data_IF_340285932548
#
_entry.id   IF_340285932548
#
_cell.length_a   1.000
_cell.length_b   1.000
_cell.length_c   1.000
_cell.angle_alpha   90.00
_cell.angle_beta   90.00
_cell.angle_gamma   90.00
#
_symmetry.space_group_name_H-M   'P 1'
#
loop_
_entity.id
_entity.type
_entity.pdbx_description
1 polymer ?
#
# COMPACT_ATOMS: atom_id res chain seq x y z
N UNK A 1 -0.03 -12.73 -12.67
CA UNK A 1 -1.03 -12.09 -12.18
C UNK A 1 -2.16 -13.25 -12.25
N UNK A 2 -2.90 -13.65 -13.12
CA UNK A 2 -3.88 -14.74 -14.20
C UNK A 2 -3.33 -15.46 -13.49
N UNK A 3 -2.12 -16.21 -14.17
CA UNK A 3 -1.67 -17.78 -13.65
C UNK A 3 -1.87 -18.13 -12.34
N UNK A 4 -0.66 -17.23 -11.98
CA UNK A 4 -0.38 -17.21 -10.46
C UNK A 4 -1.74 -17.04 -9.21
N UNK A 5 -2.52 -16.69 -9.95
CA UNK A 5 -4.23 -16.54 -8.83
C UNK A 5 -3.82 -15.34 -7.96
N UNK A 6 -2.75 -14.12 -8.21
CA UNK A 6 -3.05 -13.00 -7.55
C UNK A 6 -4.15 -12.26 -7.85
N UNK A 7 -4.40 -12.29 -9.39
CA UNK A 7 -5.83 -11.29 -9.92
C UNK A 7 -7.23 -11.95 -8.89
N UNK A 8 -6.71 -13.03 -8.87
CA UNK A 8 -8.64 -13.78 -8.49
C UNK A 8 -8.48 -13.36 -6.13
N UNK A 9 -7.40 -12.88 -6.05
CA UNK A 9 -7.11 -12.45 -4.36
C UNK A 9 -7.67 -11.18 -4.62
N UNK A 10 -7.54 -10.33 -5.31
CA UNK A 10 -8.11 -8.61 -5.30
C UNK A 10 -6.80 -8.04 -5.76
N UNK A 11 -5.53 -8.71 -6.16
CA UNK A 11 -4.40 -7.49 -7.07
C UNK A 11 -4.91 -7.62 -8.69
N UNK A 12 -5.43 -6.42 -8.28
CA UNK A 12 -6.54 -5.85 -9.84
C UNK A 12 -5.43 -5.05 -10.91
N UNK A 13 -4.64 -4.02 -10.52
CA UNK A 13 -4.02 -2.61 -10.65
C UNK A 13 -2.52 -3.53 -11.11
N UNK A 14 -1.94 -3.16 -12.56
CA UNK A 14 -0.78 -3.56 -13.15
C UNK A 14 -0.22 -1.88 -13.06
N UNK A 15 0.59 -1.34 -12.11
CA UNK A 15 1.29 -0.22 -12.17
C UNK A 15 2.10 0.19 -13.20
N UNK A 16 2.45 0.59 -14.06
CA UNK A 16 3.66 1.27 -14.61
C UNK A 16 3.90 2.58 -13.60
N UNK A 17 5.66 2.15 -13.49
CA UNK A 17 6.13 3.43 -12.86
C UNK A 17 6.82 4.20 -13.53
N UNK A 18 7.77 4.98 -13.33
CA UNK A 18 8.90 5.65 -14.14
C UNK A 18 9.10 5.30 -15.22
N UNK A 19 9.51 5.80 -16.38
CA UNK A 19 10.77 6.00 -17.40
C UNK A 19 9.56 4.87 -18.68
N UNK A 20 8.65 5.08 -18.67
CA UNK A 20 7.61 4.62 -19.92
C UNK A 20 7.54 5.49 -21.29
N UNK A 21 7.68 6.86 -20.60
CA UNK A 21 7.44 7.81 -21.94
C UNK A 21 8.67 8.01 -22.61
N UNK A 22 8.45 8.70 -23.73
CA UNK A 22 9.54 9.19 -24.59
C UNK A 22 10.42 10.24 -23.50
N UNK A 23 11.79 10.88 -23.95
CA UNK A 23 12.05 12.05 -23.47
C UNK A 23 11.32 13.51 -23.46
N UNK A 24 11.06 14.15 -24.59
CA UNK A 24 10.17 14.51 -25.02
C UNK A 24 8.92 14.34 -25.01
N UNK A 25 7.63 15.33 -24.89
CA UNK A 25 6.63 15.55 -25.41
C UNK A 25 6.65 15.41 -26.89
N UNK A 26 5.89 14.70 -27.95
CA UNK A 26 5.40 15.11 -29.33
C UNK A 26 5.24 16.38 -29.74
N UNK A 27 4.97 16.85 -31.13
CA UNK A 27 5.08 18.14 -31.77
C UNK A 27 3.74 18.88 -31.25
N UNK A 28 2.66 18.43 -30.85
CA UNK A 28 1.18 18.97 -29.71
C UNK A 28 1.72 18.51 -28.54
N UNK A 29 2.63 18.63 -27.86
CA UNK A 29 2.81 18.98 -27.05
C UNK A 29 2.18 17.48 -25.69
N UNK A 30 2.10 16.33 -26.60
CA UNK A 30 1.49 15.31 -25.66
C UNK A 30 2.43 14.28 -24.81
N UNK A 31 1.99 14.23 -23.73
CA UNK A 31 2.75 12.44 -23.34
C UNK A 31 3.18 11.77 -24.34
N UNK A 32 4.24 11.07 -24.84
CA UNK A 32 4.70 9.83 -25.83
C UNK A 32 5.06 8.55 -25.23
N UNK A 33 4.83 7.63 -25.33
CA UNK A 33 5.16 6.13 -25.35
C UNK A 33 6.87 6.15 -25.60
N UNK A 34 7.65 5.59 -24.97
CA UNK A 34 8.83 5.08 -25.40
C UNK A 34 8.77 3.93 -26.23
N UNK A 35 9.45 4.40 -27.74
CA UNK A 35 9.21 3.35 -28.69
C UNK A 35 10.05 2.14 -28.19
N UNK A 36 10.82 2.29 -27.81
CA UNK A 36 12.27 0.92 -27.44
C UNK A 36 11.21 0.23 -26.87
N UNK A 37 10.64 0.73 -25.60
CA UNK A 37 10.20 -0.25 -24.50
C UNK A 37 9.05 -0.37 -24.58
N UNK A 38 7.75 0.59 -25.08
CA UNK A 38 6.76 0.13 -25.60
C UNK A 38 5.89 1.09 -27.09
N UNK A 39 7.26 -0.11 -27.70
CA UNK A 39 6.50 -0.26 -29.25
C UNK A 39 5.15 -0.01 -29.89
N UNK A 40 4.34 -0.77 -29.26
CA UNK A 40 2.63 -0.69 -29.51
C UNK A 40 1.79 0.33 -28.76
N UNK A 41 2.45 1.38 -27.81
CA UNK A 41 1.95 2.38 -27.13
C UNK A 41 1.47 1.85 -25.95
N UNK A 42 0.63 2.85 -25.14
CA UNK A 42 -0.18 2.50 -24.01
C UNK A 42 -1.70 2.32 -23.64
N UNK A 43 -2.33 2.56 -25.34
CA UNK A 43 -3.28 2.04 -24.97
C UNK A 43 -3.19 0.40 -25.53
N UNK A 44 -2.79 -0.27 -26.21
CA UNK A 44 -2.67 -1.02 -26.84
C UNK A 44 -1.86 -2.62 -25.36
N UNK A 45 -1.57 -1.39 -24.45
CA UNK A 45 -0.73 -2.32 -23.71
C UNK A 45 -2.58 -2.36 -22.46
N UNK A 46 -3.02 -0.95 -22.32
CA UNK A 46 -4.36 -1.28 -21.66
C UNK A 46 -5.25 -2.01 -21.91
N UNK A 47 -5.41 -2.14 -23.39
CA UNK A 47 -6.48 -2.73 -23.72
C UNK A 47 -5.76 -4.76 -23.44
N UNK A 48 -4.84 -4.86 -23.46
CA UNK A 48 -4.48 -6.56 -23.26
C UNK A 48 -4.68 -6.20 -21.23
N UNK A 49 -4.14 -5.67 -20.93
CA UNK A 49 -4.06 -5.97 -19.40
C UNK A 49 -6.10 -6.10 -18.90
N UNK A 50 -6.96 -5.09 -19.84
CA UNK A 50 -8.19 -4.90 -19.44
C UNK A 50 -8.52 -6.18 -19.94
N UNK A 51 -8.34 -6.61 -20.92
CA UNK A 51 -8.68 -7.91 -21.62
C UNK A 51 -8.35 -9.22 -20.76
N UNK A 52 -7.49 -8.85 -19.70
CA UNK A 52 -7.74 -9.96 -18.83
C UNK A 52 -8.17 -10.01 -17.38
N UNK A 53 -8.92 -8.73 -17.84
CA UNK A 53 -10.05 -8.68 -16.53
C UNK A 53 -9.36 -7.79 -15.17
N UNK A 54 -8.05 -6.81 -15.68
CA UNK A 54 -7.15 -6.19 -14.97
C UNK A 54 -7.21 -4.67 -15.17
N UNK A 55 -6.69 -3.68 -14.27
CA UNK A 55 -6.46 -2.39 -14.33
C UNK A 55 -5.55 -1.93 -14.63
N UNK A 56 -5.04 -1.09 -15.51
CA UNK A 56 -3.42 -0.30 -15.60
C UNK A 56 -3.39 0.81 -15.09
N UNK A 57 -2.35 0.68 -14.97
CA UNK A 57 -1.64 2.32 -13.65
C UNK A 57 -0.54 3.09 -14.61
N UNK A 58 -0.39 3.81 -14.28
CA UNK A 58 0.57 4.60 -14.80
C UNK A 58 1.09 5.51 -14.12
N UNK A 59 2.36 6.15 -14.03
CA UNK A 59 3.15 7.06 -13.32
C UNK A 59 3.32 8.56 -14.22
N UNK A 60 2.91 9.62 -13.13
CA UNK A 60 3.61 10.79 -13.73
C UNK A 60 4.14 11.92 -12.59
N UNK A 61 4.47 13.31 -12.79
CA UNK A 61 5.56 14.13 -11.75
C UNK A 61 4.59 15.07 -11.53
N UNK A 62 4.08 15.49 -10.81
CA UNK A 62 3.91 17.03 -10.64
C UNK A 62 4.67 18.24 -10.21
N UNK A 63 5.51 18.18 -11.39
CA UNK A 63 6.97 18.78 -11.61
C UNK A 63 7.01 19.09 -13.57
N UNK A 64 8.10 19.81 -13.83
CA UNK A 64 8.59 19.75 -14.96
C UNK A 64 9.09 18.27 -15.58
N UNK A 65 9.96 17.76 -14.78
CA UNK A 65 10.34 15.98 -15.32
C UNK A 65 10.17 15.39 -14.14
N UNK A 66 10.03 14.34 -14.48
CA UNK A 66 9.56 13.03 -13.37
C UNK A 66 10.90 12.78 -12.73
N UNK A 67 11.20 12.11 -11.14
CA UNK A 67 12.20 12.04 -10.42
C UNK A 67 13.83 11.50 -11.54
N UNK A 68 13.50 10.33 -12.38
CA UNK A 68 14.43 10.15 -13.40
C UNK A 68 15.09 11.15 -14.14
N UNK A 69 14.48 12.03 -14.48
CA UNK A 69 14.65 13.07 -15.56
C UNK A 69 14.25 12.46 -16.76
N UNK A 70 13.62 11.11 -16.91
CA UNK A 70 14.05 10.35 -18.20
C UNK A 70 12.98 10.91 -19.28
N UNK A 71 11.62 11.46 -18.36
CA UNK A 71 10.20 11.78 -18.85
C UNK A 71 10.13 12.93 -18.30
N UNK A 72 9.08 13.88 -19.32
CA UNK A 72 8.00 14.76 -18.84
C UNK A 72 7.55 14.80 -17.77
N UNK A 73 7.07 15.47 -16.87
CA UNK A 73 6.14 15.39 -15.47
C UNK A 73 5.36 16.23 -16.22
N UNK A 74 4.08 16.68 -15.13
CA UNK A 74 2.51 16.91 -16.38
C UNK A 74 2.32 18.59 -15.32
N UNK A 75 3.46 19.28 -14.01
CA UNK A 75 3.08 20.42 -14.26
C UNK A 75 2.71 21.45 -15.43
N UNK A 76 1.55 21.93 -15.40
CA UNK A 76 1.20 22.90 -16.42
C UNK A 76 0.79 22.19 -18.02
N UNK A 77 0.29 20.94 -17.74
CA UNK A 77 -0.32 20.16 -18.84
C UNK A 77 -1.19 19.11 -18.15
N UNK A 78 -1.79 19.41 -16.78
CA UNK A 78 -2.54 18.22 -16.12
C UNK A 78 -4.01 18.03 -16.44
N UNK A 79 -4.56 19.28 -17.42
CA UNK A 79 -6.07 18.77 -18.29
C UNK A 79 -5.89 17.87 -19.48
N UNK A 80 -4.35 18.44 -20.07
CA UNK A 80 -4.21 17.46 -21.50
C UNK A 80 -3.88 16.17 -20.95
N UNK A 81 -2.91 15.84 -19.98
CA UNK A 81 -2.15 14.59 -19.34
C UNK A 81 -3.64 13.87 -18.86
N UNK A 82 -3.85 14.26 -17.81
CA UNK A 82 -5.06 13.80 -17.99
C UNK A 82 -6.06 13.59 -18.64
N UNK A 83 -6.41 14.05 -19.61
CA UNK A 83 -7.39 13.53 -20.89
C UNK A 83 -6.52 12.69 -21.90
N UNK A 84 -5.38 12.32 -21.91
CA UNK A 84 -4.81 11.36 -22.60
C UNK A 84 -3.92 10.40 -22.20
N UNK A 85 -4.46 10.54 -20.61
CA UNK A 85 -4.36 9.06 -19.80
C UNK A 85 -5.80 8.49 -19.75
N UNK A 86 -7.03 8.87 -19.83
CA UNK A 86 -7.87 8.83 -20.04
C UNK A 86 -8.08 8.19 -21.50
N UNK A 87 -7.95 8.66 -22.38
CA UNK A 87 -8.15 8.65 -23.92
C UNK A 87 -7.10 7.30 -24.21
N UNK A 88 -6.27 6.69 -23.17
CA UNK A 88 -5.50 5.61 -23.19
C UNK A 88 -6.17 4.63 -22.50
N UNK A 89 -7.44 4.59 -21.79
CA UNK A 89 -7.84 3.80 -20.88
C UNK A 89 -7.13 3.36 -19.32
N UNK A 90 -5.99 4.43 -19.04
CA UNK A 90 -5.47 4.31 -17.59
C UNK A 90 -6.65 4.36 -16.55
N UNK A 91 -6.38 3.38 -15.61
CA UNK A 91 -7.58 3.29 -14.38
C UNK A 91 -6.61 3.98 -13.11
N UNK A 92 -5.28 4.24 -12.99
CA UNK A 92 -4.64 4.47 -11.71
C UNK A 92 -3.78 5.72 -12.62
N UNK A 93 -2.99 6.49 -11.50
CA UNK A 93 -2.52 7.40 -11.72
C UNK A 93 -1.59 7.43 -10.48
N UNK A 94 -0.34 7.11 -10.34
CA UNK A 94 0.76 7.33 -9.71
C UNK A 94 1.12 8.63 -9.59
N UNK A 95 1.24 9.79 -8.80
CA UNK A 95 1.75 11.34 -9.61
C UNK A 95 3.00 11.72 -8.45
N UNK A 96 3.94 11.51 -8.77
CA UNK A 96 5.02 12.01 -8.09
C UNK A 96 5.45 13.81 -7.56
N UNK A 97 6.67 13.88 -6.92
CA UNK A 97 6.69 15.38 -6.59
C UNK A 97 8.27 15.88 -7.04
N UNK A 98 8.76 15.83 -7.55
CA UNK A 98 9.91 16.09 -8.33
C UNK A 98 10.15 17.18 -9.09
N UNK A 99 11.08 18.00 -9.55
CA UNK A 99 11.17 18.99 -10.03
C UNK A 99 9.80 20.29 -10.06
N UNK A 100 9.00 20.20 -9.08
CA UNK A 100 7.81 21.04 -8.51
C UNK A 100 7.89 22.60 -8.78
N UNK A 101 9.28 22.84 -9.40
CA UNK A 101 9.91 24.78 -9.32
C UNK A 101 9.44 25.56 -8.13
N UNK A 102 9.51 24.57 -6.53
CA UNK A 102 9.00 25.07 -5.12
C UNK A 102 7.74 25.92 -4.92
N UNK A 103 6.68 25.22 -5.67
CA UNK A 103 5.53 25.33 -5.32
C UNK A 103 4.99 23.98 -4.56
N UNK A 104 3.81 24.38 -3.48
CA UNK A 104 3.34 23.46 -2.74
C UNK A 104 2.35 22.29 -3.56
N UNK A 105 3.09 21.32 -2.81
CA UNK A 105 1.87 20.50 -3.45
C UNK A 105 0.45 20.18 -3.31
N UNK A 106 -0.01 20.83 -2.41
CA UNK A 106 -1.32 21.17 -2.21
C UNK A 106 -1.93 21.94 -3.52
N UNK A 107 -1.37 22.80 -3.96
CA UNK A 107 -1.74 23.36 -5.17
C UNK A 107 -1.78 22.70 -6.44
N UNK A 108 -0.64 21.30 -6.50
CA UNK A 108 -0.08 21.06 -8.05
C UNK A 108 -1.01 19.70 -7.64
N UNK A 109 -1.22 19.21 -6.44
CA UNK A 109 -1.98 18.00 -6.47
C UNK A 109 -3.52 17.86 -6.70
N UNK A 110 -3.84 19.41 -6.02
CA UNK A 110 -5.31 19.82 -6.49
C UNK A 110 -5.30 20.15 -8.17
N UNK A 111 -4.67 20.71 -8.12
CA UNK A 111 -5.02 20.68 -10.26
C UNK A 111 -4.88 19.60 -10.77
N UNK A 112 -4.23 18.63 -10.55
CA UNK A 112 -4.23 17.33 -11.23
C UNK A 112 -5.57 16.43 -11.11
N UNK A 113 -6.08 16.56 -9.41
CA UNK A 113 -7.15 16.48 -8.95
C UNK A 113 -7.83 16.33 -9.82
N UNK A 114 -8.42 17.85 -10.08
CA UNK A 114 -9.58 18.69 -10.71
C UNK A 114 -9.45 17.88 -12.87
N UNK A 115 -7.98 17.83 -12.92
CA UNK A 115 -7.93 17.30 -14.57
C UNK A 115 -8.18 16.04 -14.76
N UNK A 116 -8.37 14.90 -13.56
CA UNK A 116 -8.33 13.55 -13.12
C UNK A 116 -10.12 13.52 -13.49
N UNK A 117 -10.72 14.31 -12.66
CA UNK A 117 -11.94 14.17 -12.17
C UNK A 117 -13.00 14.59 -13.64
N UNK A 118 -12.27 15.84 -14.35
CA UNK A 118 -12.79 16.43 -15.85
C UNK A 118 -12.52 15.26 -17.03
N UNK A 119 -11.68 14.39 -16.73
CA UNK A 119 -11.06 13.94 -17.81
C UNK A 119 -11.84 12.69 -18.61
N UNK A 120 -13.47 12.65 -17.94
CA UNK A 120 -14.19 12.00 -18.39
C UNK A 120 -13.93 9.84 -18.04
N UNK A 121 -13.23 9.85 -17.63
CA UNK A 121 -12.73 8.13 -17.09
C UNK A 121 -12.74 8.84 -15.45
N UNK A 122 -12.55 7.36 -14.15
CA UNK A 122 -12.46 7.47 -13.28
C UNK A 122 -11.02 6.69 -13.15
N UNK A 123 -10.13 7.59 -12.88
CA UNK A 123 -8.75 7.13 -12.42
C UNK A 123 -8.44 7.31 -10.70
N UNK A 124 -8.20 6.29 -10.53
CA UNK A 124 -7.55 6.21 -9.22
C UNK A 124 -6.11 7.32 -8.93
N UNK A 125 -6.10 7.92 -8.13
CA UNK A 125 -4.97 8.98 -7.67
C UNK A 125 -4.23 9.08 -6.43
N UNK A 126 -3.18 8.31 -6.77
CA UNK A 126 -2.09 8.00 -5.57
C UNK A 126 -1.10 9.22 -5.97
N UNK A 127 -1.24 9.78 -4.17
CA UNK A 127 -0.32 11.39 -4.02
C UNK A 127 1.15 10.42 -3.60
N UNK A 128 2.48 11.00 -4.43
CA UNK A 128 3.41 10.41 -3.97
C UNK A 128 4.47 11.80 -3.66
N UNK A 129 4.22 12.42 -2.68
CA UNK A 129 4.77 13.38 -2.02
C UNK A 129 6.09 13.45 -1.15
N UNK A 130 5.91 11.93 -0.45
CA UNK A 130 6.49 11.63 0.54
C UNK A 130 6.58 12.01 1.88
N UNK A 131 4.79 12.08 2.21
CA UNK A 131 5.16 13.15 3.90
C UNK A 131 5.10 14.71 3.56
N UNK A 132 5.27 15.14 2.08
CA UNK A 132 5.75 16.42 2.56
C UNK A 132 4.49 17.59 2.80
N UNK A 133 4.27 18.70 3.57
CA UNK A 133 3.45 19.12 4.22
C UNK A 133 2.36 18.29 4.54
N UNK A 134 2.20 17.34 5.18
CA UNK A 134 1.68 16.19 6.23
C UNK A 134 0.14 15.78 5.40
N UNK A 135 0.75 15.04 4.40
CA UNK A 135 -0.60 14.65 3.09
C UNK A 135 -1.95 13.96 4.07
N UNK A 136 -1.55 13.39 5.12
CA UNK A 136 -2.96 12.97 6.26
C UNK A 136 -4.00 13.70 6.24
N UNK A 137 -3.30 15.19 6.57
CA UNK A 137 -4.20 16.09 6.40
C UNK A 137 -4.94 17.01 5.67
N UNK A 138 -5.02 16.83 4.38
CA UNK A 138 -5.17 17.27 3.06
C UNK A 138 -5.04 16.54 1.78
N UNK A 139 -4.79 15.39 1.96
CA UNK A 139 -5.11 14.51 0.91
C UNK A 139 -5.91 13.62 0.77
N UNK A 140 -6.79 13.66 1.69
CA UNK A 140 -8.25 12.82 1.46
C UNK A 140 -9.32 13.50 0.69
N UNK A 141 -8.78 15.06 0.49
CA UNK A 141 -10.22 15.84 -0.31
C UNK A 141 -9.69 15.78 -2.16
N UNK A 142 -8.46 15.60 -2.10
CA UNK A 142 -7.61 15.55 -3.50
C UNK A 142 -7.43 14.34 -3.89
N UNK A 143 -7.55 13.09 -3.53
CA UNK A 143 -7.04 11.84 -4.11
C UNK A 143 -7.60 10.90 -2.96
N UNK A 144 -6.50 9.51 -3.52
CA UNK A 144 -7.50 8.20 -3.17
C UNK A 144 -6.59 7.19 -2.47
N UNK A 145 -5.17 7.78 -2.61
CA UNK A 145 -3.97 7.60 -1.62
C UNK A 145 -3.02 8.37 -1.59
N UNK A 146 -2.10 8.56 -0.67
CA UNK A 146 -1.19 9.20 -0.15
C UNK A 146 0.06 8.58 0.33
N UNK A 147 1.73 8.77 -0.23
CA UNK A 147 2.55 8.43 0.29
C UNK A 147 2.96 9.36 1.69
N UNK A 148 3.22 8.95 2.69
CA UNK A 148 3.48 8.87 3.94
C UNK A 148 4.97 9.56 4.34
N UNK A 149 5.69 8.76 3.79
CA UNK A 149 7.15 8.78 3.83
C UNK A 149 7.90 8.67 2.62
N UNK A 150 8.80 8.85 2.82
CA UNK A 150 10.24 8.81 1.92
C UNK A 150 10.55 7.39 1.36
N UNK A 151 11.04 6.96 -0.06
CA UNK A 151 10.49 5.58 -0.40
C UNK A 151 11.48 4.67 0.71
N UNK A 152 10.28 3.03 0.31
CA UNK A 152 11.04 2.12 0.74
C UNK A 152 12.53 1.67 0.29
N UNK A 153 12.67 0.46 0.82
CA UNK A 153 14.10 0.40 0.07
C UNK A 153 13.90 -1.40 1.14
N UNK A 154 14.46 -2.68 0.26
CA UNK A 154 14.55 -3.92 0.87
C UNK A 154 15.62 -4.41 1.36
N UNK A 155 15.03 -3.77 2.89
CA UNK A 155 15.63 -3.72 4.31
C UNK A 155 14.89 -3.87 5.88
N UNK A 156 15.42 -4.19 6.74
CA UNK A 156 14.16 -4.82 7.55
C UNK A 156 14.26 -3.22 8.35
N UNK A 157 16.00 -2.40 8.25
CA UNK A 157 15.30 -0.90 8.80
C UNK A 157 14.83 -0.23 8.39
N UNK A 158 14.38 -0.10 6.32
CA UNK A 158 13.76 0.45 6.13
C UNK A 158 12.34 0.35 6.23
N UNK A 159 11.72 -0.67 5.87
CA UNK A 159 10.45 -1.02 6.53
C UNK A 159 10.09 -0.88 8.04
N UNK A 160 10.85 -0.85 8.99
CA UNK A 160 10.54 -1.03 10.31
C UNK A 160 10.65 0.37 10.67
N UNK A 161 11.39 1.80 9.95
CA UNK A 161 11.12 3.06 10.03
C UNK A 161 10.11 3.48 9.47
N UNK A 162 9.47 2.94 8.01
CA UNK A 162 8.74 3.39 7.70
C UNK A 162 7.55 3.10 8.05
N UNK A 163 7.02 1.75 8.72
CA UNK A 163 5.43 1.39 9.60
C UNK A 163 5.47 2.46 10.61
N UNK A 164 6.93 2.75 11.43
CA UNK A 164 6.38 3.73 12.28
C UNK A 164 6.14 4.95 12.25
N UNK A 165 6.48 5.35 11.42
CA UNK A 165 6.38 7.07 10.40
C UNK A 165 4.78 7.09 9.98
N UNK A 166 4.07 5.99 9.64
CA UNK A 166 3.30 5.80 8.72
C UNK A 166 2.02 5.95 10.04
N UNK A 167 2.07 5.28 11.28
CA UNK A 167 1.65 4.85 12.32
C UNK A 167 0.56 5.72 12.29
N UNK A 168 1.70 7.07 12.98
CA UNK A 168 0.97 8.48 13.84
C UNK A 168 0.12 9.10 12.42
N UNK A 169 -0.57 8.82 11.75
CA UNK A 169 -1.14 9.13 11.11
C UNK A 169 -2.56 8.14 10.54
N UNK A 170 -2.76 6.88 11.75
CA UNK A 170 -3.68 6.06 11.28
C UNK A 170 -5.48 6.85 11.65
N UNK A 171 -5.49 7.79 12.10
CA UNK A 171 -6.79 8.68 12.32
C UNK A 171 -7.49 9.58 10.94
N UNK A 172 -6.54 9.81 10.47
CA UNK A 172 -6.60 10.22 8.60
C UNK A 172 -7.21 9.35 7.69
N UNK A 173 -6.71 7.68 8.16
CA UNK A 173 -7.29 7.12 6.94
C UNK A 173 -8.81 6.27 7.16
N UNK A 174 -9.25 5.74 6.02
CA UNK A 174 -10.53 5.93 5.65
C UNK A 174 -11.29 5.77 4.00
N UNK A 175 -12.33 4.76 3.88
CA UNK A 175 -12.54 4.15 2.69
C UNK A 175 -12.59 5.47 1.85
N UNK A 176 -11.99 5.20 0.85
CA UNK A 176 -11.73 6.65 -0.31
C UNK A 176 -10.26 7.28 -0.24
N UNK A 177 -10.06 7.34 0.85
CA UNK A 177 -8.86 7.67 1.22
C UNK A 177 -7.32 7.31 2.09
N UNK A 178 -6.61 6.56 1.76
CA UNK A 178 -5.58 5.92 2.29
C UNK A 178 -4.20 6.24 2.66
N UNK A 179 -3.89 6.33 4.09
CA UNK A 179 -2.12 6.43 4.04
C UNK A 179 -1.56 5.31 3.48
N UNK A 180 -0.46 5.40 2.41
CA UNK A 180 0.10 5.01 1.88
C UNK A 180 2.15 4.49 2.28
N UNK A 181 2.24 3.78 3.27
CA UNK A 181 3.66 3.54 3.28
C UNK A 181 4.44 3.04 2.50
N UNK A 182 4.33 3.10 1.39
CA UNK A 182 5.17 2.45 0.39
C UNK A 182 4.62 0.98 -0.18
N UNK A 183 5.30 0.83 -1.52
CA UNK A 183 5.28 -0.89 -1.90
C UNK A 183 5.70 -1.77 -1.44
N UNK A 184 5.19 -3.05 -1.20
CA UNK A 184 6.00 -4.27 -1.12
C UNK A 184 6.94 -4.76 -1.15
N UNK A 185 7.94 -4.94 -0.64
CA UNK A 185 8.76 -5.43 -0.67
C UNK A 185 9.51 -6.53 -1.17
N UNK A 186 7.89 -7.54 -0.04
CA UNK A 186 8.03 -8.86 -0.39
C UNK A 186 8.81 -9.83 -1.48
N UNK A 187 9.79 -10.98 -1.44
CA UNK A 187 10.29 -11.24 -2.57
C UNK A 187 11.54 -11.01 -3.40
N UNK A 188 11.63 -9.51 -2.77
CA UNK A 188 13.28 -8.84 -3.16
C UNK A 188 14.20 -9.45 -2.93
N UNK A 189 14.69 -10.17 -1.74
CA UNK A 189 15.50 -10.90 -1.42
C UNK A 189 16.27 -10.13 -0.28
N UNK A 190 16.12 -8.84 0.18
CA UNK A 190 17.09 -8.05 0.91
C UNK A 190 16.55 -7.99 2.52
N UNK A 191 15.56 -8.68 2.73
CA UNK A 191 14.96 -9.21 4.30
C UNK A 191 14.58 -10.75 3.94
N UNK A 192 14.62 -11.27 5.32
CA UNK A 192 14.42 -13.09 5.65
C UNK A 192 12.83 -12.77 5.67
N UNK A 193 12.07 -14.44 5.40
CA UNK A 193 11.20 -14.69 4.94
C UNK A 193 9.87 -14.21 6.34
N UNK A 194 10.77 -14.15 7.41
CA UNK A 194 9.83 -14.16 8.73
C UNK A 194 9.26 -12.46 8.60
N UNK A 195 10.73 -11.17 8.38
CA UNK A 195 10.62 -9.68 7.80
C UNK A 195 9.83 -9.96 6.71
N UNK A 196 9.53 -10.38 6.04
CA UNK A 196 8.14 -10.54 5.25
C UNK A 196 7.12 -10.70 5.28
N UNK A 197 7.21 -11.78 6.04
CA UNK A 197 5.82 -12.01 6.54
C UNK A 197 5.52 -10.98 7.73
N UNK A 198 5.93 -10.05 8.48
CA UNK A 198 5.67 -9.32 9.46
C UNK A 198 5.09 -7.91 8.50
N UNK A 199 6.32 -7.69 7.45
CA UNK A 199 5.89 -6.60 6.70
C UNK A 199 4.79 -6.55 5.82
N UNK A 200 4.39 -7.70 5.12
CA UNK A 200 2.86 -7.88 4.76
C UNK A 200 1.61 -7.86 5.99
N UNK A 201 2.01 -8.30 6.94
CA UNK A 201 0.99 -8.20 8.24
C UNK A 201 0.99 -7.13 8.33
N UNK A 202 1.33 -6.06 8.79
CA UNK A 202 1.89 -4.92 9.24
C UNK A 202 0.65 -3.90 7.88
N UNK A 203 1.15 -3.91 6.80
CA UNK A 203 0.74 -3.04 5.96
C UNK A 203 -0.92 -3.73 5.60
N UNK A 204 -0.77 -5.25 5.78
CA UNK A 204 -2.71 -5.04 5.80
C UNK A 204 -3.15 -4.57 7.00
N UNK A 205 -2.72 -5.10 8.06
CA UNK A 205 -3.26 -4.31 8.92
C UNK A 205 -3.52 -2.62 9.36
N UNK A 206 -2.28 -1.77 8.66
CA UNK A 206 -2.54 -0.66 8.77
C UNK A 206 -3.20 0.17 7.84
N UNK A 207 -3.93 -0.81 6.77
CA UNK A 207 -4.73 -0.27 5.51
C UNK A 207 -4.22 0.52 4.16
N UNK A 208 -2.91 -0.50 4.00
CA UNK A 208 -1.85 0.45 3.11
C UNK A 208 -2.73 -0.09 2.11
N UNK A 209 -2.34 0.82 0.92
CA UNK A 209 -2.09 -0.22 -0.99
C UNK A 209 -1.45 -1.11 -0.17
N UNK A 210 -1.72 -2.65 -0.86
CA UNK A 210 -0.79 -3.80 -1.55
C UNK A 210 -0.30 -3.70 -2.79
N UNK A 211 0.54 -2.75 -3.10
CA UNK A 211 0.92 -2.85 -4.30
C UNK A 211 2.25 -3.92 -4.54
N UNK A 212 2.55 -5.21 -5.14
CA UNK A 212 3.83 -5.88 -5.22
C UNK A 212 4.67 -5.09 -5.63
N UNK A 213 6.06 -5.14 -5.67
CA UNK A 213 6.95 -4.76 -5.62
C UNK A 213 8.25 -5.51 -6.44
N UNK A 214 7.71 -7.08 -6.34
CA UNK A 214 8.91 -8.48 -6.60
C UNK A 214 8.24 -8.67 -8.08
N UNK A 215 9.26 -9.68 -8.65
CA UNK A 215 9.05 -10.01 -10.04
C UNK A 215 7.93 -11.37 -9.67
N UNK A 216 6.73 -10.94 -10.34
CA UNK A 216 5.71 -11.96 -9.88
C UNK A 216 5.97 -13.21 -11.29
N UNK A 217 6.79 -13.29 -11.98
CA UNK A 217 6.74 -14.29 -12.78
C UNK A 217 7.67 -15.30 -12.35
N UNK A 218 8.40 -15.03 -11.24
CA UNK A 218 9.46 -16.01 -10.90
C UNK A 218 9.43 -15.89 -9.40
N UNK A 219 8.33 -15.85 -8.40
CA UNK A 219 8.10 -16.07 -7.13
C UNK A 219 8.42 -17.56 -6.53
N UNK A 220 8.95 -17.59 -5.35
CA UNK A 220 9.47 -18.45 -4.61
C UNK A 220 7.76 -19.16 -3.99
N UNK A 221 8.12 -20.16 -3.71
CA UNK A 221 6.75 -20.66 -3.04
C UNK A 221 6.60 -19.88 -1.40
N UNK A 222 7.71 -19.49 -0.61
CA UNK A 222 7.23 -18.46 -0.04
C UNK A 222 6.74 -16.94 0.04
N UNK A 223 7.44 -16.61 -1.12
CA UNK A 223 6.57 -15.16 -1.81
C UNK A 223 5.31 -15.49 -1.62
N UNK A 224 5.14 -16.42 -2.34
CA UNK A 224 3.44 -16.72 -2.79
C UNK A 224 2.47 -17.12 -2.04
N UNK A 225 3.20 -17.92 -0.56
CA UNK A 225 2.76 -18.25 0.52
C UNK A 225 2.25 -16.84 1.04
N UNK A 226 3.08 -15.81 1.55
CA UNK A 226 3.13 -14.23 2.03
C UNK A 226 1.82 -13.71 1.61
N UNK A 227 2.28 -13.51 -0.04
CA UNK A 227 1.10 -12.54 -0.69
C UNK A 227 0.01 -13.31 -1.34
N UNK A 228 -0.32 -14.37 -0.90
CA UNK A 228 -1.60 -15.15 -1.03
C UNK A 228 -2.34 -15.28 -0.11
N UNK A 229 -2.26 -15.10 1.00
CA UNK A 229 -2.91 -15.37 2.15
C UNK A 229 -4.57 -14.76 2.22
N UNK A 230 -5.38 -15.17 1.78
CA UNK A 230 -6.69 -14.81 1.83
C UNK A 230 -7.36 -14.12 3.12
N UNK A 231 -6.71 -14.57 4.31
CA UNK A 231 -7.23 -14.39 5.80
C UNK A 231 -6.52 -12.85 6.40
N UNK A 232 -5.08 -12.46 5.90
CA UNK A 232 -4.77 -11.67 5.73
C UNK A 232 -5.03 -10.06 4.94
N UNK A 233 -5.19 -10.81 3.92
CA UNK A 233 -5.53 -9.78 2.59
C UNK A 233 -7.26 -9.32 3.09
N UNK A 234 -8.15 -10.27 3.79
CA UNK A 234 -9.37 -9.93 4.35
C UNK A 234 -9.13 -8.97 5.40
N UNK A 235 -8.26 -8.94 6.31
CA UNK A 235 -7.87 -7.76 6.56
C UNK A 235 -7.80 -6.55 6.75
N UNK A 236 -7.09 -6.15 5.24
CA UNK A 236 -6.63 -5.09 4.51
C UNK A 236 -7.86 -4.44 4.08
N UNK A 237 -8.76 -5.71 3.97
CA UNK A 237 -9.62 -4.82 2.71
C UNK A 237 -11.60 -5.28 3.53
N UNK A 238 -10.48 -5.40 5.00
CA UNK A 238 -12.45 -5.30 5.86
C UNK A 238 -12.94 -3.75 5.44
N UNK A 239 -14.55 -4.01 5.10
CA UNK A 239 -15.10 -2.95 4.97
C UNK A 239 -15.27 -1.88 6.07
N UNK A 240 -15.00 -2.22 7.22
CA UNK A 240 -14.80 -0.59 8.34
C UNK A 240 -14.07 0.49 8.18
N UNK A 241 -13.13 -0.08 7.28
CA UNK A 241 -11.63 0.53 6.60
C UNK A 241 -10.77 1.27 7.75
N UNK A 242 -10.86 0.92 9.07
CA UNK A 242 -10.12 1.60 10.12
C UNK A 242 -8.60 0.87 10.12
N UNK A 243 -7.69 2.16 9.79
CA UNK A 243 -6.10 1.27 10.12
C UNK A 243 -5.75 1.06 11.46
N UNK A 244 -5.35 -0.02 11.42
CA UNK A 244 -4.76 0.00 13.05
C UNK A 244 -3.72 0.38 13.03
N UNK A 245 -3.04 1.03 14.39
CA UNK A 245 -2.02 1.27 15.19
C UNK A 245 -0.90 0.59 15.83
N UNK A 246 0.08 1.36 16.59
CA UNK A 246 0.43 0.46 17.88
C UNK A 246 -0.22 0.52 18.92
N UNK A 247 -0.76 0.27 19.62
CA UNK A 247 -1.51 -0.11 20.76
C UNK A 247 -0.43 -0.39 22.31
N UNK A 248 0.53 -1.21 21.73
CA UNK A 248 1.74 -0.99 23.55
C UNK A 248 2.95 -1.78 22.64
N UNK A 249 3.94 -1.10 23.36
CA UNK A 249 5.26 -1.37 22.94
C UNK A 249 6.37 -1.71 24.38
N UNK A 250 7.11 -2.27 24.48
CA UNK A 250 8.17 -2.90 25.72
C UNK A 250 9.56 -3.32 24.72
N UNK A 251 10.38 -2.46 24.46
CA UNK A 251 11.63 -2.23 24.18
C UNK A 251 11.09 -2.63 22.57
N UNK A 252 11.36 -3.96 22.40
CA UNK A 252 11.27 -3.95 20.57
C UNK A 252 9.89 -5.38 21.00
N UNK A 253 9.15 -5.24 21.39
CA UNK A 253 8.07 -6.21 21.35
C UNK A 253 6.75 -5.38 21.53
N UNK A 254 6.46 -5.23 20.51
CA UNK A 254 5.30 -4.41 19.90
C UNK A 254 3.83 -5.31 19.92
N UNK A 255 2.67 -4.25 20.14
CA UNK A 255 1.30 -5.33 19.75
C UNK A 255 0.79 -3.61 18.87
N UNK A 256 -0.05 -4.29 17.36
CA UNK A 256 -0.62 -3.26 16.87
C UNK A 256 -2.05 -3.82 16.39
N UNK A 257 -2.93 -3.28 16.73
CA UNK A 257 -4.63 -3.47 16.91
C UNK A 257 -5.61 -3.01 15.86
N UNK A 258 -6.24 -3.06 15.84
CA UNK A 258 -7.32 -2.59 14.68
C UNK A 258 -8.64 -3.33 14.98
N UNK A 259 -9.93 -2.33 15.07
CA UNK A 259 -11.06 -2.60 15.05
C UNK A 259 -11.43 -3.23 13.41
N UNK A 260 -12.56 -3.92 13.25
CA UNK A 260 -12.58 -4.49 11.75
C UNK A 260 -14.29 -4.62 12.03
N UNK A 261 -14.83 -4.93 10.46
CA UNK A 261 -16.37 -5.13 10.25
C UNK A 261 -17.01 -6.59 11.90
N UNK A 262 -18.11 -6.09 12.18
CA UNK A 262 -19.24 -7.10 12.75
C UNK A 262 -18.44 -6.71 14.73
N UNK A 263 -17.25 -6.15 15.04
CA UNK A 263 -16.73 -6.25 16.28
C UNK A 263 -15.70 -6.65 16.23
N UNK A 264 -14.80 -7.60 15.57
CA UNK A 264 -14.01 -8.13 15.51
C UNK A 264 -12.47 -7.33 15.44
N UNK A 265 -11.48 -7.77 16.20
CA UNK A 265 -10.56 -6.90 16.17
C UNK A 265 -9.32 -7.83 15.61
N UNK A 266 -8.74 -7.03 14.55
CA UNK A 266 -6.83 -7.75 14.22
C UNK A 266 -6.21 -7.08 14.81
N UNK A 267 -5.28 -8.22 15.20
CA UNK A 267 -3.88 -7.92 16.19
C UNK A 267 -2.66 -8.59 15.51
N UNK A 268 -1.76 -7.80 15.88
CA UNK A 268 -0.21 -8.43 15.07
C UNK A 268 0.97 -8.12 16.30
N UNK A 269 1.23 -9.18 17.18
CA UNK A 269 2.09 -9.09 18.39
C UNK A 269 3.46 -9.57 17.43
N UNK A 270 4.35 -8.58 17.32
CA UNK A 270 5.75 -7.87 16.38
C UNK A 270 6.63 -8.06 17.33
N UNK A 271 7.29 -9.05 17.14
CA UNK A 271 9.05 -9.02 17.66
C UNK A 271 9.96 -8.26 16.78
N UNK A 272 10.38 -7.04 17.07
CA UNK A 272 11.23 -6.17 16.69
C UNK A 272 12.89 -6.65 16.66
N UNK A 273 13.19 -7.49 17.88
CA UNK A 273 14.34 -7.74 18.85
C UNK A 273 15.31 -8.86 17.96
N UNK A 274 16.18 -9.18 17.81
CA UNK A 274 17.46 -10.15 17.47
C UNK A 274 16.82 -11.43 18.24
N UNK A 275 16.08 -11.43 19.06
CA UNK A 275 16.48 -12.48 19.88
C UNK A 275 14.56 -12.92 20.28
N UNK A 276 14.34 -14.48 20.62
CA UNK A 276 12.97 -14.83 20.41
C UNK A 276 13.00 -14.36 22.17
N UNK A 277 11.01 -13.61 21.85
CA UNK A 277 10.76 -13.15 22.93
C UNK A 277 9.13 -13.64 22.95
N UNK A 278 8.56 -13.34 24.10
CA UNK A 278 7.01 -13.53 24.65
C UNK A 278 6.28 -12.23 24.58
N UNK A 279 5.29 -11.62 23.22
CA UNK A 279 4.55 -10.71 23.50
C UNK A 279 3.14 -11.06 23.97
N UNK A 280 2.62 -10.46 24.93
CA UNK A 280 1.16 -10.30 25.31
C UNK A 280 0.42 -8.96 24.99
N UNK A 281 -0.77 -9.29 24.37
CA UNK A 281 -1.64 -8.58 23.86
C UNK A 281 -2.55 -8.89 25.25
N UNK A 282 -3.12 -7.53 25.95
CA UNK A 282 -3.60 -7.46 26.79
C UNK A 282 -5.68 -6.91 26.15
N UNK A 283 -6.39 -7.58 26.83
CA UNK A 283 -7.97 -6.96 25.97
C UNK A 283 -7.64 -5.79 26.21
N UNK A 284 -7.64 -4.77 27.53
CA UNK A 284 -7.72 -3.00 27.67
C UNK A 284 -6.70 -2.45 26.21
N UNK A 285 -5.56 -2.95 26.36
CA UNK A 285 -5.03 -1.94 25.15
C UNK A 285 -5.84 -2.38 23.43
N UNK A 286 -6.44 -3.34 23.46
CA UNK A 286 -7.10 -3.49 21.80
C UNK A 286 -8.24 -3.29 21.82
N UNK A 287 -8.97 -2.30 23.03
CA UNK A 287 -10.08 -2.37 22.84
C UNK A 287 -11.31 -3.19 23.58
N UNK A 288 -10.88 -4.10 24.17
CA UNK A 288 -12.19 -5.38 24.73
C UNK A 288 -11.85 -5.05 26.68
N UNK A 289 -12.95 -5.63 26.90
CA UNK A 289 -13.25 -5.66 28.36
C UNK A 289 -12.41 -6.73 28.67
N UNK A 290 -11.67 -6.80 29.72
CA UNK A 290 -10.83 -7.68 30.84
C UNK A 290 -11.90 -9.22 30.83
N UNK A 291 -13.10 -9.04 31.06
CA UNK A 291 -13.97 -10.19 30.96
C UNK A 291 -14.28 -10.93 29.63
N UNK A 292 -13.94 -10.30 28.77
CA UNK A 292 -14.59 -10.41 27.09
C UNK A 292 -14.15 -11.90 27.37
N UNK A 293 -14.66 -13.15 26.15
CA UNK A 293 -14.39 -13.72 26.29
C UNK A 293 -14.16 -14.23 24.44
N UNK A 294 -13.44 -14.95 24.17
CA UNK A 294 -13.16 -14.16 22.26
C UNK A 294 -12.49 -15.61 21.60
N UNK A 295 -12.66 -15.80 20.70
CA UNK A 295 -11.81 -16.84 19.78
C UNK A 295 -10.71 -16.11 18.82
N UNK A 296 -9.43 -16.67 18.94
CA UNK A 296 -8.53 -15.85 18.14
C UNK A 296 -7.80 -16.78 17.41
N UNK A 297 -8.17 -16.66 15.93
CA UNK A 297 -7.80 -17.24 14.71
C UNK A 297 -6.77 -16.55 14.14
N UNK A 298 -5.43 -17.29 14.60
CA UNK A 298 -3.54 -17.46 13.90
C UNK A 298 -3.81 -17.01 12.38
N UNK A 299 -4.01 -16.16 11.51
CA UNK A 299 -4.03 -16.18 10.39
C UNK A 299 -3.27 -16.57 9.51
N UNK A 300 -1.75 -17.06 9.89
CA UNK A 300 -1.04 -17.79 9.39
C UNK A 300 -0.70 -19.56 9.03
N UNK A 301 -1.36 -19.71 10.69
CA UNK A 301 -1.18 -21.01 10.66
C UNK A 301 -3.16 -21.66 10.93
N UNK A 302 -3.54 -20.82 10.33
CA UNK A 302 -5.11 -20.82 10.26
C UNK A 302 -6.18 -21.99 11.66
N UNK A 303 -4.89 -21.53 12.68
CA UNK A 303 -5.24 -22.50 13.73
C UNK A 303 -6.31 -21.73 14.65
N UNK A 304 -7.43 -22.03 15.61
CA UNK A 304 -8.00 -21.55 16.03
C UNK A 304 -7.62 -21.33 17.77
N UNK A 305 -7.82 -20.59 18.72
CA UNK A 305 -7.40 -20.66 19.99
C UNK A 305 -8.78 -20.04 20.55
N UNK A 306 -9.16 -20.95 21.00
CA UNK A 306 -10.96 -20.71 21.58
C UNK A 306 -11.13 -20.46 23.12
N UNK A 307 -11.74 -19.52 23.13
CA UNK A 307 -11.98 -19.32 24.60
C UNK A 307 -11.33 -18.32 25.57
N UNK A 308 -10.03 -17.48 24.30
CA UNK A 308 -9.05 -16.44 24.74
C UNK A 308 -10.10 -15.47 25.84
N UNK A 309 -9.06 -15.03 26.60
CA UNK A 309 -9.65 -13.98 28.15
C UNK A 309 -9.05 -13.39 28.76
N UNK A 310 -9.08 -11.89 28.70
CA UNK A 310 -8.08 -10.78 29.38
C UNK A 310 -7.21 -10.72 28.73
N UNK A 311 -5.94 -11.67 28.01
CA UNK A 311 -5.00 -11.49 27.16
C UNK A 311 -5.03 -12.65 26.16
N UNK A 312 -3.81 -12.35 25.24
CA UNK A 312 -3.48 -13.46 24.43
C UNK A 312 -1.61 -13.44 24.40
N UNK A 313 -1.28 -14.18 24.50
CA UNK A 313 0.59 -14.09 25.23
C UNK A 313 0.65 -15.12 23.83
N UNK A 314 1.79 -14.89 23.63
CA UNK A 314 2.37 -15.73 22.14
C UNK A 314 4.08 -15.68 22.63
N UNK A 315 4.96 -16.49 21.87
CA UNK A 315 6.01 -16.57 21.79
C UNK A 315 6.71 -16.26 20.22
N UNK A 316 7.40 -15.58 20.01
CA UNK A 316 7.26 -14.55 18.85
C UNK A 316 8.85 -14.79 18.27
N UNK A 317 9.47 -15.20 17.46
CA UNK A 317 11.03 -15.43 16.53
C UNK A 317 11.56 -14.00 16.68
N UNK A 318 12.96 -13.77 16.73
CA UNK A 318 13.45 -12.70 16.04
C UNK A 318 12.92 -12.17 14.37
N UNK A 319 12.26 -11.16 14.66
CA UNK A 319 11.74 -10.19 13.66
C UNK A 319 10.44 -10.91 13.03
N UNK A 320 10.35 -12.35 13.70
CA UNK A 320 8.58 -12.07 13.04
C UNK A 320 7.43 -11.93 13.46
N UNK A 321 6.36 -11.96 13.25
CA UNK A 321 5.62 -11.81 14.00
C UNK A 321 4.19 -12.68 13.88
N UNK A 322 3.35 -12.77 14.65
CA UNK A 322 1.75 -13.44 14.85
C UNK A 322 0.86 -12.49 14.49
N UNK A 323 -0.18 -12.63 13.52
CA UNK A 323 -0.96 -11.85 13.28
C UNK A 323 -2.80 -12.92 13.71
N UNK A 324 -3.47 -12.25 14.36
CA UNK A 324 -4.82 -12.74 14.82
C UNK A 324 -5.87 -12.07 14.49
N UNK A 325 -7.20 -12.45 14.28
CA UNK A 325 -8.50 -11.91 14.34
C UNK A 325 -8.92 -12.31 15.34
N UNK A 326 -9.59 -11.57 16.11
CA UNK A 326 -9.93 -12.29 17.60
C UNK A 326 -11.96 -11.84 17.59
N UNK A 327 -12.03 -12.75 17.32
CA UNK A 327 -13.98 -12.39 17.59
C UNK A 327 -14.58 -12.41 18.68
N UNK A 328 -15.06 -11.50 19.53
CA UNK A 328 -15.73 -11.45 21.14
C UNK A 328 -17.08 -11.83 21.10
N UNK A 329 -17.36 -13.30 21.72
CA UNK A 329 -18.65 -13.95 22.10
C UNK A 329 -19.34 -13.28 22.97
#
# INVERSE_FOLDING_TARGET
MVDNGLAKLGYEYINIDDCWAAYDRDSQGNLAANASTFPSGIPALANYVHGKGLKLGIYGDAGSRTCSKLMPGSLGYEDKDAKTFASWGVDYLKYDNCNNQGISPQLRYNTMSKALLNSGRNIFFSLCEWGVDDPGTWAGGVGNSWRTTGDIKDTWASMTAIADKNDKWASYAGPGGWNDPDMLEVGNGGMTTEEYRSHFSIWALVKAPLLIGCDIRSMSKETKEILSNENVIAVNQDELGVQGHKVQQDGDQEVWAGPLSGGKIAIVLWNRGSTKASITASWSSIGLNASTVADAHDLWTDGVISSVQGELNETVDSHACKMYVVTPK
#
